data_IF_000484163946
#
_entry.id   IF_000484163946
#
_cell.length_a   1.000
_cell.length_b   1.000
_cell.length_c   1.000
_cell.angle_alpha   90.00
_cell.angle_beta   90.00
_cell.angle_gamma   90.00
#
_symmetry.space_group_name_H-M   'P 1'
#
loop_
_entity.id
_entity.type
_entity.pdbx_description
1 polymer ?
#
# COMPACT_ATOMS: atom_id res chain seq x y z
N UNK A 1 37.66 -13.25 -13.31
CA UNK A 1 38.08 -13.11 -11.66
C UNK A 1 36.58 -12.50 -11.51
N UNK A 2 36.22 -14.07 -10.99
CA UNK A 2 34.93 -14.13 -9.80
C UNK A 2 35.18 -12.70 -8.85
N UNK A 3 33.99 -11.72 -9.48
CA UNK A 3 33.18 -10.82 -8.08
C UNK A 3 32.18 -11.57 -7.82
N UNK A 4 31.94 -12.37 -6.44
CA UNK A 4 31.82 -13.13 -5.59
C UNK A 4 31.03 -12.04 -4.71
N UNK A 5 30.17 -11.81 -4.97
CA UNK A 5 28.85 -10.50 -4.52
C UNK A 5 28.47 -11.28 -3.32
N UNK A 6 29.12 -12.21 -2.32
CA UNK A 6 28.22 -12.62 -0.65
C UNK A 6 27.62 -11.66 -0.39
N UNK A 7 26.00 -11.22 -0.67
CA UNK A 7 25.34 -10.63 -0.51
C UNK A 7 25.30 -11.38 1.02
N UNK A 8 25.41 -11.09 1.99
CA UNK A 8 24.94 -11.20 3.64
C UNK A 8 23.51 -11.11 3.72
N UNK A 9 22.70 -11.76 2.98
CA UNK A 9 21.03 -11.39 3.30
C UNK A 9 20.81 -12.06 4.73
N UNK A 10 20.06 -11.11 5.61
CA UNK A 10 19.42 -11.21 6.96
C UNK A 10 17.96 -11.23 6.28
N UNK A 11 17.11 -11.89 7.43
CA UNK A 11 16.07 -11.67 7.48
C UNK A 11 14.97 -10.42 7.69
N UNK A 12 14.50 -9.43 7.14
CA UNK A 12 13.74 -8.37 6.93
C UNK A 12 14.69 -7.49 5.74
N UNK A 13 15.87 -8.26 4.96
CA UNK A 13 16.25 -6.94 4.10
C UNK A 13 15.77 -6.88 2.77
N UNK A 14 15.20 -5.68 2.21
CA UNK A 14 14.84 -5.20 1.30
C UNK A 14 15.90 -5.82 0.32
N UNK A 15 15.02 -6.26 -0.96
CA UNK A 15 16.12 -6.67 -1.99
C UNK A 15 15.98 -6.95 -3.20
N UNK A 16 16.52 -6.51 -4.44
CA UNK A 16 15.92 -6.52 -5.61
C UNK A 16 16.12 -7.58 -6.78
N UNK A 17 14.47 -8.15 -6.76
CA UNK A 17 14.63 -9.73 -7.54
C UNK A 17 14.26 -9.53 -8.98
N UNK A 18 14.95 -10.35 -10.09
CA UNK A 18 14.34 -10.51 -11.00
C UNK A 18 13.02 -11.17 -11.00
N UNK A 19 11.66 -11.46 -11.85
CA UNK A 19 10.86 -12.77 -11.69
C UNK A 19 11.56 -13.51 -13.07
N UNK A 20 12.16 -15.00 -12.68
CA UNK A 20 12.27 -15.89 -13.51
C UNK A 20 11.18 -16.81 -14.04
N UNK A 21 10.16 -17.15 -12.87
CA UNK A 21 9.21 -17.82 -13.40
C UNK A 21 7.97 -17.75 -12.53
N UNK A 22 6.65 -17.64 -12.88
CA UNK A 22 5.41 -17.57 -12.36
C UNK A 22 4.80 -18.66 -12.54
N UNK A 23 4.02 -19.64 -11.39
CA UNK A 23 3.72 -20.47 -11.08
C UNK A 23 1.87 -20.38 -10.49
N UNK A 24 1.36 -21.34 -10.21
CA UNK A 24 -0.21 -20.80 -9.79
C UNK A 24 -0.46 -20.43 -8.31
N UNK A 25 0.81 -21.09 -7.56
CA UNK A 25 0.84 -20.71 -6.26
C UNK A 25 1.94 -19.25 -5.46
N UNK A 26 3.27 -19.49 -6.37
CA UNK A 26 4.15 -18.81 -6.08
C UNK A 26 4.88 -18.35 -7.33
N UNK A 27 5.42 -17.21 -7.17
CA UNK A 27 6.62 -16.85 -8.27
C UNK A 27 8.36 -17.35 -7.89
N UNK A 28 9.01 -17.45 -8.34
CA UNK A 28 10.45 -17.94 -8.70
C UNK A 28 11.30 -16.45 -8.78
N UNK A 29 11.92 -16.00 -8.07
CA UNK A 29 12.66 -14.47 -8.36
C UNK A 29 14.11 -15.42 -7.87
N UNK A 30 15.26 -14.44 -9.18
CA UNK A 30 16.63 -14.55 -8.84
C UNK A 30 17.01 -12.98 -8.30
N UNK A 31 17.98 -13.51 -7.12
CA UNK A 31 18.67 -12.57 -6.80
C UNK A 31 19.89 -12.56 -7.23
N UNK A 32 20.85 -12.42 -8.19
CA UNK A 32 22.14 -12.56 -8.15
C UNK A 32 22.00 -13.83 -8.69
N UNK A 33 22.83 -14.61 -7.47
CA UNK A 33 23.03 -16.02 -7.52
C UNK A 33 22.54 -16.64 -6.47
N UNK A 34 21.50 -15.89 -5.67
CA UNK A 34 20.45 -16.75 -4.69
C UNK A 34 18.77 -16.97 -5.38
N UNK A 35 17.87 -18.11 -5.31
CA UNK A 35 17.22 -18.06 -5.82
C UNK A 35 16.00 -17.45 -4.65
N UNK A 36 15.08 -16.65 -4.94
CA UNK A 36 14.11 -16.47 -4.06
C UNK A 36 12.20 -16.87 -4.43
N UNK A 37 11.64 -17.18 -3.46
CA UNK A 37 10.67 -17.66 -3.69
C UNK A 37 9.65 -16.56 -3.11
N UNK A 38 8.56 -16.35 -4.03
CA UNK A 38 7.25 -15.51 -3.31
C UNK A 38 5.86 -15.83 -3.91
N UNK A 39 5.62 -16.79 -2.35
CA UNK A 39 4.07 -17.17 -2.50
C UNK A 39 3.08 -15.81 -3.11
N UNK A 40 2.37 -16.22 -3.28
CA UNK A 40 1.11 -15.44 -4.05
C UNK A 40 0.08 -15.36 -2.86
N UNK A 41 0.11 -15.64 -1.53
CA UNK A 41 -0.49 -14.97 -0.26
C UNK A 41 0.71 -13.88 0.37
N UNK A 42 1.48 -13.82 -0.10
CA UNK A 42 2.73 -12.94 0.28
C UNK A 42 2.69 -11.38 -0.70
N UNK A 43 2.05 -11.78 -1.97
CA UNK A 43 2.02 -10.72 -3.25
C UNK A 43 1.09 -9.58 -2.29
N UNK A 44 0.49 -9.78 -2.07
CA UNK A 44 -0.74 -8.13 -1.91
C UNK A 44 -1.83 -8.79 -0.66
N UNK A 45 -2.20 -8.03 -0.29
CA UNK A 45 -3.47 -7.52 1.00
C UNK A 45 -4.48 -8.09 0.35
N UNK A 46 -5.21 -7.76 -1.02
CA UNK A 46 -6.27 -7.91 -1.54
C UNK A 46 -6.77 -9.39 -1.93
N UNK A 47 -7.85 -9.72 -2.28
CA UNK A 47 -8.81 -10.55 -2.62
C UNK A 47 -8.17 -11.39 -3.93
N UNK A 48 -7.55 -10.46 -5.16
CA UNK A 48 -7.02 -10.98 -6.01
C UNK A 48 -5.15 -11.27 -6.07
N UNK A 49 -5.07 -12.55 -6.15
CA UNK A 49 -4.10 -13.16 -5.57
C UNK A 49 -3.89 -13.61 -7.01
N UNK A 50 -3.53 -13.35 -7.96
CA UNK A 50 -3.37 -14.41 -9.29
C UNK A 50 -2.21 -12.96 -9.84
N UNK A 51 -0.66 -13.59 -9.73
CA UNK A 51 0.51 -13.27 -9.73
C UNK A 51 0.67 -13.14 -11.41
N UNK A 52 -0.07 -14.30 -12.17
CA UNK A 52 0.33 -13.79 -13.57
C UNK A 52 0.18 -12.44 -14.62
N UNK A 53 -1.30 -11.89 -13.49
CA UNK A 53 -2.05 -10.83 -14.14
C UNK A 53 -0.90 -9.59 -13.34
N UNK A 54 -0.23 -9.88 -12.43
CA UNK A 54 0.26 -8.73 -11.82
C UNK A 54 2.14 -8.74 -11.55
N UNK A 55 2.70 -9.62 -12.10
CA UNK A 55 4.06 -10.18 -12.11
C UNK A 55 4.51 -10.55 -13.73
N UNK A 56 5.40 -9.90 -14.20
CA UNK A 56 5.93 -10.00 -15.80
C UNK A 56 7.17 -10.93 -15.74
N UNK A 57 7.39 -11.57 -16.19
CA UNK A 57 8.70 -12.32 -16.57
C UNK A 57 9.73 -12.14 -16.78
N UNK A 58 10.64 -11.74 -16.46
CA UNK A 58 12.09 -10.60 -16.64
C UNK A 58 11.73 -8.81 -15.94
N UNK A 59 11.27 -8.99 -15.23
CA UNK A 59 10.88 -7.83 -14.79
C UNK A 59 11.44 -7.67 -13.35
N UNK A 60 12.13 -6.73 -12.83
CA UNK A 60 12.57 -6.47 -11.48
C UNK A 60 11.75 -6.35 -10.57
N UNK A 61 11.34 -6.88 -9.49
CA UNK A 61 10.88 -6.40 -8.74
C UNK A 61 11.12 -6.46 -6.90
N UNK A 62 10.89 -5.57 -5.99
CA UNK A 62 11.81 -5.32 -5.01
C UNK A 62 10.87 -6.47 -3.53
N UNK A 63 11.58 -7.41 -3.03
CA UNK A 63 10.75 -8.12 -2.38
C UNK A 63 11.71 -7.94 -0.87
N UNK A 64 11.37 -8.42 0.52
CA UNK A 64 11.61 -8.70 1.72
C UNK A 64 12.19 -10.09 2.14
N UNK A 65 12.94 -10.15 2.33
CA UNK A 65 14.19 -11.63 2.76
C UNK A 65 12.79 -11.62 4.33
N UNK A 66 11.69 -12.90 4.36
CA UNK A 66 11.43 -13.30 5.39
C UNK A 66 11.47 -14.68 6.06
N UNK A 67 12.02 -15.61 5.02
CA UNK A 67 12.86 -16.32 5.57
C UNK A 67 14.15 -17.34 4.66
N UNK A 68 15.07 -17.77 5.23
CA UNK A 68 16.22 -18.40 4.31
C UNK A 68 16.36 -19.50 4.96
N UNK A 69 16.23 -20.59 4.01
CA UNK A 69 16.63 -21.83 3.66
C UNK A 69 17.68 -22.18 3.43
N UNK A 70 17.94 -23.49 3.40
CA UNK A 70 18.76 -24.59 2.81
C UNK A 70 18.43 -24.70 0.72
N UNK A 71 17.51 -24.04 0.77
CA UNK A 71 16.99 -24.28 -0.53
C UNK A 71 16.05 -23.20 -1.44
N UNK A 72 16.74 -22.07 -1.00
CA UNK A 72 16.63 -20.87 -1.05
C UNK A 72 15.89 -19.86 -0.11
N UNK A 73 15.59 -18.53 -0.35
CA UNK A 73 15.27 -17.73 0.35
C UNK A 73 13.30 -17.14 0.25
N UNK A 74 12.83 -17.24 1.08
CA UNK A 74 11.57 -16.90 1.04
C UNK A 74 11.00 -15.75 1.57
N UNK A 75 10.60 -14.74 0.25
CA UNK A 75 10.03 -13.24 0.05
C UNK A 75 9.04 -13.02 0.01
N UNK A 76 8.69 -11.81 0.26
CA UNK A 76 7.27 -10.99 0.27
C UNK A 76 7.15 -9.33 0.01
N UNK A 77 6.83 -9.54 -0.91
CA UNK A 77 5.91 -8.03 -1.51
C UNK A 77 5.02 -7.46 0.01
N UNK A 78 4.20 -7.80 0.08
CA UNK A 78 3.48 -7.83 1.04
C UNK A 78 3.73 -6.79 2.36
N UNK A 79 5.04 -7.47 3.37
CA UNK A 79 5.77 -7.16 4.06
C UNK A 79 6.68 -5.90 3.74
N UNK A 80 6.81 -5.55 2.43
CA UNK A 80 7.69 -4.67 1.76
C UNK A 80 6.87 -3.56 2.19
N UNK A 81 5.78 -3.36 1.70
CA UNK A 81 4.74 -2.31 1.91
C UNK A 81 4.97 -2.38 3.23
N UNK A 82 5.40 -1.45 3.63
CA UNK A 82 5.67 -0.58 5.10
C UNK A 82 4.25 -0.43 5.17
N UNK A 83 3.25 -0.80 6.27
CA UNK A 83 1.77 -1.28 5.98
C UNK A 83 1.22 0.28 6.24
N UNK A 84 0.72 1.33 5.37
CA UNK A 84 1.05 2.02 5.32
C UNK A 84 0.10 3.36 6.69
N UNK A 85 -0.50 2.33 7.53
CA UNK A 85 -0.93 2.80 9.17
C UNK A 85 0.45 2.81 10.09
N UNK A 86 1.50 2.13 9.57
CA UNK A 86 2.46 2.23 10.68
C UNK A 86 3.09 3.31 10.83
N UNK A 87 3.72 4.16 9.65
CA UNK A 87 3.99 5.62 9.33
C UNK A 87 2.84 6.95 9.88
N UNK A 88 1.34 6.11 9.79
CA UNK A 88 0.61 7.50 9.53
C UNK A 88 0.47 8.29 10.65
N UNK A 89 1.38 7.95 11.87
CA UNK A 89 1.02 8.93 13.25
C UNK A 89 1.93 10.03 13.20
N UNK A 90 3.64 9.31 12.18
CA UNK A 90 4.42 10.09 11.86
C UNK A 90 4.26 11.26 10.71
N UNK A 91 3.55 10.65 9.80
CA UNK A 91 3.48 11.25 8.50
C UNK A 91 1.96 12.59 8.68
N UNK A 92 1.20 12.50 9.62
CA UNK A 92 -0.14 13.19 9.52
C UNK A 92 -0.32 13.12 10.74
N UNK A 93 -0.52 14.33 11.25
CA UNK A 93 -1.36 15.00 12.48
C UNK A 93 -2.69 15.19 12.63
N UNK A 94 -2.88 15.35 13.49
CA UNK A 94 -4.93 15.60 14.12
C UNK A 94 -4.48 17.25 13.64
N UNK A 95 -5.53 17.94 13.13
CA UNK A 95 -5.79 18.68 11.96
C UNK A 95 -4.63 19.32 11.44
N UNK A 96 -3.72 18.51 10.58
CA UNK A 96 -2.58 18.68 9.42
C UNK A 96 -3.61 19.07 8.15
N UNK A 97 -3.56 19.83 7.55
CA UNK A 97 -4.20 19.86 6.21
C UNK A 97 -3.07 19.36 5.02
N UNK A 98 -3.71 18.39 4.19
CA UNK A 98 -2.97 17.32 3.39
C UNK A 98 -3.58 17.00 2.20
N UNK A 99 -3.25 16.94 1.05
CA UNK A 99 -3.96 16.71 -0.26
C UNK A 99 -4.06 14.86 -0.28
N UNK A 100 -5.52 14.82 -0.59
CA UNK A 100 -6.47 13.65 -0.82
C UNK A 100 -6.80 13.51 -2.33
N UNK A 101 -7.23 12.04 -2.63
CA UNK A 101 -7.26 12.01 -3.76
C UNK A 101 -8.93 11.03 -3.36
N UNK A 102 -10.11 11.30 -4.01
CA UNK A 102 -11.45 11.36 -4.18
C UNK A 102 -11.45 9.83 -4.69
N UNK A 103 -11.34 8.72 -4.10
CA UNK A 103 -11.43 7.13 -4.96
C UNK A 103 -12.75 7.00 -5.03
N UNK A 104 -14.33 7.31 -4.16
CA UNK A 104 -15.20 6.65 -4.20
C UNK A 104 -16.17 7.70 -3.19
N UNK A 105 -17.19 7.89 -4.02
CA UNK A 105 -18.17 8.25 -3.31
C UNK A 105 -19.29 7.16 -2.66
N UNK A 106 -20.16 7.99 -1.56
CA UNK A 106 -21.07 7.26 -1.25
C UNK A 106 -22.45 8.17 -0.97
N UNK A 107 -23.45 7.52 -0.80
CA UNK A 107 -25.04 8.93 -0.03
C UNK A 107 -24.62 9.69 1.58
N UNK A 108 -23.02 8.77 1.79
CA UNK A 108 -23.29 9.25 3.68
C UNK A 108 -21.53 10.30 3.47
N UNK A 109 -21.16 9.94 2.48
CA UNK A 109 -19.42 10.91 2.64
C UNK A 109 -18.71 10.17 1.41
N UNK A 110 -17.50 10.56 1.34
CA UNK A 110 -16.80 10.08 0.40
C UNK A 110 -15.35 9.71 0.61
N UNK A 111 -14.87 8.51 0.47
CA UNK A 111 -13.67 8.05 0.42
C UNK A 111 -12.27 8.92 0.22
N UNK A 112 -11.03 8.94 0.65
CA UNK A 112 -10.39 9.87 0.80
C UNK A 112 -8.90 8.60 0.48
N UNK A 113 -8.49 8.64 -0.44
CA UNK A 113 -6.72 7.95 -0.41
C UNK A 113 -5.77 9.05 -0.26
N UNK A 114 -4.98 9.34 0.54
CA UNK A 114 -3.63 9.53 1.05
C UNK A 114 -2.65 9.01 -0.07
N UNK A 115 -1.83 9.89 -0.52
CA UNK A 115 -0.66 9.98 -1.12
C UNK A 115 0.32 8.77 -1.05
N UNK A 116 0.42 8.39 0.58
CA UNK A 116 1.10 6.78 1.45
C UNK A 116 0.07 5.60 0.78
N UNK A 117 -1.29 5.84 0.16
CA UNK A 117 -2.03 4.77 -0.05
C UNK A 117 -3.11 4.25 1.43
N UNK A 118 -3.21 5.47 2.27
CA UNK A 118 -4.34 5.25 3.45
C UNK A 118 -5.50 5.73 2.96
N UNK A 119 -6.48 5.33 2.86
CA UNK A 119 -7.43 5.46 2.91
C UNK A 119 -8.35 5.91 3.95
N UNK A 120 -9.28 6.88 4.29
CA UNK A 120 -10.25 7.49 4.84
C UNK A 120 -11.61 7.90 4.67
N UNK A 121 -12.27 8.47 5.17
CA UNK A 121 -13.48 8.73 4.72
C UNK A 121 -13.71 10.67 5.31
N UNK A 122 -14.14 11.21 4.33
CA UNK A 122 -15.25 12.63 4.86
C UNK A 122 -16.22 12.32 4.92
N UNK A 123 -16.98 12.69 5.88
CA UNK A 123 -18.20 12.66 6.26
C UNK A 123 -19.19 13.67 5.82
N UNK A 124 -20.36 12.99 5.16
CA UNK A 124 -21.24 14.61 4.59
C UNK A 124 -21.27 15.55 5.57
N UNK A 125 -21.21 15.53 6.92
CA UNK A 125 -21.46 16.56 7.72
C UNK A 125 -20.34 17.31 7.88
N UNK A 126 -18.90 17.20 7.28
CA UNK A 126 -17.72 17.23 7.36
C UNK A 126 -17.89 18.46 6.19
N UNK A 127 -18.59 18.23 5.06
CA UNK A 127 -18.56 18.25 3.78
C UNK A 127 -19.39 19.73 3.63
N UNK A 128 -20.51 20.10 4.12
CA UNK A 128 -21.30 21.13 4.22
C UNK A 128 -21.80 21.37 5.50
N UNK A 129 -21.95 22.72 5.47
CA UNK A 129 -22.71 23.05 7.12
C UNK A 129 -23.91 22.66 7.03
N UNK A 130 -25.09 22.82 6.20
CA UNK A 130 -26.27 22.98 6.07
C UNK A 130 -26.84 20.97 5.69
N UNK A 131 -25.58 20.27 5.12
CA UNK A 131 -26.13 18.99 5.20
C UNK A 131 -26.89 18.53 4.19
N UNK A 132 -27.53 19.47 3.16
CA UNK A 132 -28.30 19.31 2.46
C UNK A 132 -27.49 19.40 0.96
N UNK A 133 -26.49 19.04 0.73
CA UNK A 133 -25.97 18.74 -0.34
C UNK A 133 -25.26 17.28 -0.17
N UNK A 134 -25.49 16.69 -1.77
CA UNK A 134 -25.17 15.36 -1.56
C UNK A 134 -23.58 15.16 -1.81
N UNK A 135 -22.87 14.41 -1.12
CA UNK A 135 -21.30 14.25 -1.48
C UNK A 135 -21.20 14.40 -3.23
N UNK A 136 -21.75 13.56 -4.07
CA UNK A 136 -21.17 13.85 -5.28
C UNK A 136 -21.42 15.46 -6.26
N UNK A 137 -22.05 15.87 -5.40
CA UNK A 137 -22.04 17.55 -5.98
C UNK A 137 -21.37 18.49 -5.14
N UNK A 138 -20.35 17.81 -4.54
CA UNK A 138 -19.75 18.59 -3.59
C UNK A 138 -18.33 18.07 -3.92
N UNK A 139 -17.91 16.71 -4.25
CA UNK A 139 -16.84 16.09 -4.98
C UNK A 139 -16.68 15.29 -6.05
N UNK A 140 -15.97 14.85 -6.64
CA UNK A 140 -15.50 13.99 -8.25
C UNK A 140 -14.48 12.37 -7.80
N UNK A 141 -15.28 11.53 -8.29
CA UNK A 141 -14.22 10.34 -8.34
C UNK A 141 -13.11 11.08 -8.86
N UNK A 142 -11.86 10.17 -8.44
CA UNK A 142 -10.49 10.45 -8.78
C UNK A 142 -10.16 12.03 -9.02
N UNK A 143 -11.11 12.89 -7.97
CA UNK A 143 -10.56 14.66 -7.67
C UNK A 143 -9.85 14.45 -6.68
N UNK A 144 -8.70 15.10 -6.84
CA UNK A 144 -7.15 15.68 -5.61
C UNK A 144 -7.79 16.89 -4.96
N UNK A 145 -7.61 17.05 -4.01
CA UNK A 145 -8.24 18.37 -3.37
C UNK A 145 -7.49 18.15 -1.48
N UNK A 146 -7.33 19.84 -1.19
CA UNK A 146 -7.00 19.72 0.19
C UNK A 146 -8.05 19.03 1.25
N UNK A 147 -7.79 18.55 2.57
CA UNK A 147 -8.29 18.02 3.17
C UNK A 147 -7.59 17.99 4.64
N UNK A 148 -8.61 17.93 5.62
CA UNK A 148 -8.06 18.48 7.49
C UNK A 148 -8.20 16.84 7.86
N UNK A 149 -7.34 16.51 8.35
CA UNK A 149 -7.26 15.21 9.30
C UNK A 149 -8.42 15.40 10.57
N UNK A 150 -9.02 14.90 10.68
CA UNK A 150 -10.18 15.01 12.01
C UNK A 150 -9.82 14.00 12.88
N UNK A 151 -9.27 12.75 12.71
CA UNK A 151 -9.06 11.58 13.42
C UNK A 151 -8.70 11.20 12.94
N UNK A 152 -8.18 10.19 13.79
CA UNK A 152 -6.64 9.13 13.25
C UNK A 152 -6.96 7.96 14.16
N UNK A 153 -7.39 7.02 13.89
CA UNK A 153 -7.67 5.57 14.33
C UNK A 153 -6.65 4.55 14.01
N UNK A 154 -5.34 4.14 14.23
CA UNK A 154 -4.50 3.30 13.96
C UNK A 154 -4.99 1.83 14.02
N UNK A 155 -5.82 1.54 15.29
CA UNK A 155 -6.25 0.38 15.79
C UNK A 155 -7.34 -0.35 14.63
N UNK A 156 -8.20 0.77 14.40
CA UNK A 156 -9.19 0.94 13.51
C UNK A 156 -9.12 0.72 12.27
N UNK A 157 -7.60 0.84 11.52
CA UNK A 157 -7.52 1.58 10.12
C UNK A 157 -8.22 2.23 9.30
N UNK A 158 -8.89 3.23 10.41
CA UNK A 158 -9.59 4.81 9.87
C UNK A 158 -8.86 5.94 10.12
N UNK A 159 -9.34 6.62 9.14
CA UNK A 159 -8.92 8.22 9.13
C UNK A 159 -10.31 9.13 9.10
N UNK A 160 -10.62 9.85 9.50
CA UNK A 160 -11.90 10.68 8.95
C UNK A 160 -11.20 11.88 8.68
N UNK A 161 -11.76 12.92 8.00
CA UNK A 161 -11.37 13.99 6.96
C UNK A 161 -12.51 15.14 7.38
N UNK A 162 -12.18 16.54 6.81
CA UNK A 162 -13.29 17.48 7.04
C UNK A 162 -12.38 18.35 5.81
N UNK A 163 -13.49 18.85 5.08
CA UNK A 163 -13.40 19.95 4.43
C UNK A 163 -13.79 21.59 4.69
N UNK A 164 -14.32 21.53 5.98
CA UNK A 164 -14.65 22.96 6.49
C UNK A 164 -12.88 23.49 7.46
N UNK A 165 -12.79 24.37 6.86
CA UNK A 165 -11.84 24.85 7.25
C UNK A 165 -12.57 25.30 9.26
N UNK A 166 -12.11 25.43 9.76
CA UNK A 166 -12.11 26.01 11.17
C UNK A 166 -12.04 27.33 10.99
#
# INVERSE_FOLDING_TARGET
>A
MASDSLVELTVGDIVKATVKQIQKNYAVLSLGDIVAYLPSSEYSWGRDNNLKNKLKIGTEVQVVVIEITDKGVMSSIKRMTKDPWHNVETLYEVNQQTRGKITKIMSFGAFVELPNGVQGLLHKNEMSLDGTKEPSEIVSEGQEMDVVITSIEKAERKISFSIKSF
#
